data_IF_496120428666
#
_entry.id   IF_496120428666
#
_cell.length_a   1.000
_cell.length_b   1.000
_cell.length_c   1.000
_cell.angle_alpha   90.00
_cell.angle_beta   90.00
_cell.angle_gamma   90.00
#
_symmetry.space_group_name_H-M   'P 1'
#
loop_
_entity.id
_entity.type
_entity.pdbx_description
1 polymer ?
#
# COMPACT_ATOMS: atom_id res chain seq x y z
N UNK A 1 -6.21 -31.19 -14.75
CA UNK A 1 -6.49 -30.49 -13.44
C UNK A 1 -7.36 -31.12 -12.68
N UNK A 2 -7.07 -30.88 -11.14
CA UNK A 2 -8.07 -31.34 -10.84
C UNK A 2 -9.66 -30.32 -10.65
N UNK A 3 -10.61 -31.20 -11.04
CA UNK A 3 -12.05 -30.33 -11.35
C UNK A 3 -11.99 -29.75 -9.77
N UNK A 4 -11.86 -28.13 -9.17
CA UNK A 4 -11.91 -27.77 -8.17
C UNK A 4 -13.53 -27.21 -9.23
N UNK A 5 -14.31 -27.71 -8.39
CA UNK A 5 -15.36 -26.42 -8.50
C UNK A 5 -15.76 -25.53 -8.11
N UNK A 6 -14.99 -25.01 -8.38
CA UNK A 6 -14.64 -23.50 -7.70
C UNK A 6 -14.22 -22.53 -9.10
N UNK A 7 -15.17 -21.48 -9.15
CA UNK A 7 -15.08 -20.18 -9.98
C UNK A 7 -13.56 -19.99 -9.81
N UNK A 8 -13.26 -18.54 -10.44
CA UNK A 8 -12.13 -17.61 -10.50
C UNK A 8 -12.22 -16.66 -9.25
N UNK A 9 -13.23 -16.76 -8.86
CA UNK A 9 -13.25 -15.41 -7.50
C UNK A 9 -13.14 -16.49 -6.58
N UNK A 10 -13.45 -17.61 -6.07
CA UNK A 10 -13.23 -18.99 -5.11
C UNK A 10 -14.51 -18.92 -4.28
N UNK A 11 -15.32 -19.37 -5.54
CA UNK A 11 -16.69 -19.79 -5.37
C UNK A 11 -17.01 -20.92 -5.04
N UNK A 12 -17.27 -21.81 -4.43
CA UNK A 12 -17.94 -23.31 -5.03
C UNK A 12 -19.54 -23.31 -5.45
N UNK A 13 -19.31 -23.54 -6.83
CA UNK A 13 -20.61 -23.44 -7.65
C UNK A 13 -21.04 -22.46 -8.17
N UNK A 14 -19.96 -21.48 -8.37
CA UNK A 14 -19.70 -20.46 -8.82
C UNK A 14 -19.77 -20.23 -10.27
N UNK A 15 -20.47 -19.49 -11.15
CA UNK A 15 -20.25 -19.13 -12.61
C UNK A 15 -19.72 -18.00 -13.13
N UNK A 16 -18.07 -17.35 -12.30
CA UNK A 16 -17.21 -16.29 -12.64
C UNK A 16 -16.36 -16.93 -13.44
N UNK A 17 -16.20 -17.09 -14.72
CA UNK A 17 -14.59 -16.90 -15.58
C UNK A 17 -14.43 -16.12 -16.57
N UNK A 18 -13.81 -15.28 -15.95
CA UNK A 18 -13.85 -14.14 -16.91
C UNK A 18 -13.03 -14.57 -18.26
N UNK A 19 -12.95 -13.60 -19.47
CA UNK A 19 -11.86 -14.13 -20.97
C UNK A 19 -10.98 -13.88 -20.05
N UNK A 20 -9.77 -14.50 -20.48
CA UNK A 20 -8.25 -14.41 -19.77
C UNK A 20 -8.16 -15.28 -18.58
N UNK A 21 -9.45 -15.43 -17.82
CA UNK A 21 -9.12 -15.97 -16.67
C UNK A 21 -7.63 -16.74 -15.89
N UNK A 22 -7.88 -18.11 -16.84
CA UNK A 22 -6.88 -19.16 -16.82
C UNK A 22 -5.55 -18.82 -17.02
N UNK A 23 -5.50 -17.85 -18.45
CA UNK A 23 -3.78 -17.27 -18.43
C UNK A 23 -3.80 -15.83 -17.35
N UNK A 24 -4.04 -15.53 -16.85
CA UNK A 24 -4.34 -14.93 -15.72
C UNK A 24 -3.60 -15.41 -14.15
N UNK A 25 -4.38 -16.19 -14.04
CA UNK A 25 -4.12 -17.21 -12.73
C UNK A 25 -2.55 -17.78 -12.84
N UNK A 26 -2.67 -18.36 -14.19
CA UNK A 26 -0.82 -19.44 -15.44
C UNK A 26 0.09 -17.71 -14.72
N UNK A 27 0.12 -16.25 -15.07
CA UNK A 27 0.94 -15.03 -14.92
C UNK A 27 1.27 -15.25 -13.43
N UNK A 28 0.14 -14.61 -12.69
CA UNK A 28 0.01 -14.96 -11.12
C UNK A 28 0.70 -15.50 -10.45
N UNK A 29 0.89 -17.03 -10.48
CA UNK A 29 1.12 -18.22 -10.19
C UNK A 29 2.77 -18.28 -10.50
N UNK A 30 2.51 -17.75 -11.84
CA UNK A 30 4.61 -18.24 -12.30
C UNK A 30 5.68 -17.39 -11.23
N UNK A 31 5.18 -16.55 -10.58
CA UNK A 31 5.70 -15.67 -9.24
C UNK A 31 6.51 -16.83 -8.45
N UNK A 32 7.22 -17.64 -8.35
CA UNK A 32 7.70 -18.19 -7.17
C UNK A 32 7.87 -17.44 -5.98
N UNK A 33 7.54 -18.00 -5.00
CA UNK A 33 7.55 -16.85 -4.11
C UNK A 33 8.41 -17.74 -2.31
N UNK A 34 9.33 -16.83 -2.16
CA UNK A 34 10.43 -17.37 -1.22
C UNK A 34 10.27 -16.38 -0.01
N UNK A 35 9.51 -15.78 0.24
CA UNK A 35 9.17 -14.88 1.59
C UNK A 35 8.29 -13.74 1.42
N UNK A 36 7.29 -13.46 2.36
CA UNK A 36 6.79 -11.48 2.79
C UNK A 36 7.75 -10.56 3.26
N UNK A 37 8.09 -9.78 2.48
CA UNK A 37 8.65 -8.79 3.51
C UNK A 37 8.49 -7.89 4.48
N UNK A 38 9.07 -8.40 5.92
CA UNK A 38 8.34 -7.36 6.90
C UNK A 38 8.82 -6.20 7.37
N UNK A 39 9.54 -5.63 6.79
CA UNK A 39 10.43 -4.05 6.88
C UNK A 39 8.80 -3.17 6.84
N UNK A 40 9.33 -2.15 7.43
CA UNK A 40 8.12 -1.24 7.76
C UNK A 40 7.49 -0.61 6.13
N UNK A 41 8.62 -0.06 5.30
CA UNK A 41 8.73 0.34 4.20
C UNK A 41 7.98 -1.29 3.61
N UNK A 42 8.13 -2.32 3.32
CA UNK A 42 7.07 -3.62 2.80
C UNK A 42 5.91 -3.62 3.11
N UNK A 43 5.34 -3.14 3.75
CA UNK A 43 4.26 -3.19 4.92
C UNK A 43 3.19 -1.94 3.85
N UNK A 44 4.05 -0.54 4.02
CA UNK A 44 3.74 0.48 3.36
C UNK A 44 3.53 0.34 1.92
N UNK A 45 3.83 -0.20 1.14
CA UNK A 45 3.86 -0.73 -0.19
C UNK A 45 2.56 -1.53 -0.17
N UNK A 46 2.57 -2.72 0.38
CA UNK A 46 1.58 -3.56 0.09
C UNK A 46 0.00 -2.62 0.84
N UNK A 47 0.09 -2.29 1.64
CA UNK A 47 -1.24 -1.15 2.37
C UNK A 47 -0.89 0.20 1.00
N UNK A 48 -0.38 0.74 0.41
CA UNK A 48 -0.46 1.39 -0.66
C UNK A 48 -1.13 0.56 -1.98
N UNK A 49 -0.77 -0.72 -2.35
CA UNK A 49 -1.06 -1.34 -3.18
C UNK A 49 -2.34 -2.02 -2.98
N UNK A 50 -2.15 -2.99 -2.28
CA UNK A 50 -3.08 -4.67 -1.94
C UNK A 50 -4.23 -3.12 -1.24
N UNK A 51 -3.49 -2.70 0.03
CA UNK A 51 -4.56 -1.83 1.22
C UNK A 51 -5.76 -1.26 0.28
N UNK A 52 -4.93 -0.39 -0.26
CA UNK A 52 -5.57 0.79 -1.25
C UNK A 52 -6.63 0.44 -2.09
N UNK A 53 -6.06 -0.94 -2.90
CA UNK A 53 -6.98 -2.05 -3.41
C UNK A 53 -8.36 -2.62 -3.33
N UNK A 54 -8.27 -3.00 -2.07
CA UNK A 54 -9.36 -3.35 -1.38
C UNK A 54 -10.07 -2.42 -0.41
N UNK A 55 -9.68 -0.98 0.09
CA UNK A 55 -10.66 -0.23 0.35
C UNK A 55 -11.35 0.53 -1.31
N UNK A 56 -10.99 0.16 -2.44
CA UNK A 56 -11.84 0.47 -3.34
C UNK A 56 -13.09 0.08 -4.01
N UNK A 57 -13.85 0.34 -3.22
CA UNK A 57 -15.13 -0.04 -3.36
C UNK A 57 -15.07 -0.50 -4.83
N UNK A 58 -14.42 -0.13 -6.50
CA UNK A 58 -14.42 -0.45 -7.37
C UNK A 58 -13.66 -2.32 -7.73
N UNK A 59 -13.37 -2.25 -6.70
CA UNK A 59 -12.36 -3.95 -6.46
C UNK A 59 -13.19 -4.42 -5.98
N UNK A 60 -14.37 -4.67 -5.95
CA UNK A 60 -15.32 -5.53 -5.09
C UNK A 60 -15.22 -6.94 -5.38
N UNK A 61 -14.29 -7.32 -6.89
CA UNK A 61 -13.94 -8.70 -7.61
C UNK A 61 -12.89 -9.53 -6.53
N UNK A 62 -11.69 -8.18 -6.25
CA UNK A 62 -10.86 -8.38 -5.40
C UNK A 62 -10.96 -8.55 -3.91
N UNK A 63 -11.62 -7.91 -3.71
CA UNK A 63 -12.24 -7.94 -1.99
C UNK A 63 -13.29 -9.82 -1.62
N UNK A 64 -13.89 -9.89 -2.72
CA UNK A 64 -14.73 -11.21 -2.50
C UNK A 64 -13.63 -12.39 -2.95
N UNK A 65 -12.83 -12.38 -3.86
CA UNK A 65 -11.65 -12.97 -4.11
C UNK A 65 -10.67 -13.60 -2.67
N UNK A 66 -10.22 -12.23 -2.16
CA UNK A 66 -9.39 -12.46 -1.16
C UNK A 66 -9.96 -13.01 0.27
N UNK A 67 -11.49 -12.50 0.41
CA UNK A 67 -12.42 -13.26 0.94
C UNK A 67 -13.03 -14.94 1.44
N UNK A 68 -12.79 -15.28 -0.39
CA UNK A 68 -13.36 -16.65 -0.47
C UNK A 68 -12.05 -17.37 -0.05
N UNK A 69 -10.89 -16.79 -0.17
CA UNK A 69 -9.62 -17.74 0.14
C UNK A 69 -9.26 -18.75 -0.73
N UNK A 70 -9.55 -18.47 -1.77
CA UNK A 70 -9.21 -19.27 -3.37
C UNK A 70 -7.94 -20.22 -3.25
N UNK A 71 -8.29 -21.84 -3.10
CA UNK A 71 -7.18 -22.70 -2.91
C UNK A 71 -6.04 -22.35 -4.01
N UNK A 72 -6.07 -22.35 -4.86
CA UNK A 72 -4.42 -22.01 -5.90
C UNK A 72 -3.81 -20.77 -5.11
N UNK A 73 -3.91 -19.69 -5.10
CA UNK A 73 -3.22 -18.72 -4.45
C UNK A 73 -2.44 -19.21 -3.25
N UNK A 74 -3.27 -19.62 -2.40
CA UNK A 74 -2.02 -20.57 -1.11
C UNK A 74 -1.03 -21.67 -1.76
N UNK A 75 -0.82 -22.09 -3.15
CA UNK A 75 -0.28 -23.76 -3.73
C UNK A 75 1.03 -23.03 -3.69
N UNK A 76 1.73 -24.34 -2.98
CA UNK A 76 3.53 -23.49 -2.89
C UNK A 76 3.75 -22.87 -1.34
N UNK A 77 2.69 -22.33 -0.57
CA UNK A 77 3.20 -21.46 0.79
C UNK A 77 2.74 -22.15 1.77
N UNK A 78 2.80 -24.29 2.17
CA UNK A 78 2.40 -24.82 2.92
C UNK A 78 3.21 -24.60 4.18
N UNK A 79 4.56 -24.61 3.88
CA UNK A 79 5.48 -24.40 4.88
C UNK A 79 6.14 -22.97 5.62
N UNK A 80 5.42 -21.72 5.25
CA UNK A 80 4.94 -20.33 5.43
C UNK A 80 4.25 -20.55 6.92
N UNK A 81 4.10 -19.79 7.63
CA UNK A 81 3.37 -19.48 8.68
C UNK A 81 2.16 -18.79 7.72
N UNK A 82 0.68 -18.76 9.04
CA UNK A 82 -0.44 -18.98 8.12
C UNK A 82 -0.05 -17.48 7.88
N UNK A 83 0.10 -16.61 8.66
CA UNK A 83 0.25 -15.09 8.41
C UNK A 83 0.78 -14.47 6.84
N UNK A 84 2.14 -15.34 6.54
CA UNK A 84 2.97 -14.81 5.34
C UNK A 84 1.88 -15.55 4.14
N UNK A 85 1.49 -16.50 4.64
CA UNK A 85 0.74 -17.55 3.41
C UNK A 85 -0.56 -16.76 3.15
N UNK A 86 -1.71 -15.90 3.97
CA UNK A 86 -2.63 -14.88 3.76
C UNK A 86 -2.13 -13.61 2.90
N UNK A 87 -0.80 -13.62 3.27
CA UNK A 87 -0.14 -12.30 2.52
C UNK A 87 0.00 -12.49 0.88
N UNK A 88 0.66 -13.54 1.13
CA UNK A 88 1.03 -14.14 -0.32
C UNK A 88 -0.62 -14.59 -1.37
N UNK A 89 -1.34 -15.36 -0.90
CA UNK A 89 -2.25 -14.94 -1.17
C UNK A 89 -3.23 -13.93 -1.47
N UNK A 90 -2.90 -13.11 -0.87
CA UNK A 90 -3.48 -11.43 -1.52
C UNK A 90 -2.70 -10.70 -2.51
N UNK A 91 -1.50 -11.31 -1.93
CA UNK A 91 -0.62 -10.54 -3.22
C UNK A 91 -0.89 -11.50 -4.33
N UNK A 92 -1.29 -13.02 -4.94
CA UNK A 92 -1.67 -13.25 -5.91
C UNK A 92 -2.82 -12.65 -6.30
N UNK A 93 -3.83 -12.53 -5.41
CA UNK A 93 -5.04 -12.25 -6.39
C UNK A 93 -4.82 -10.79 -6.63
N UNK A 94 -4.31 -10.08 -6.46
CA UNK A 94 -3.87 -8.85 -6.39
C UNK A 94 -3.16 -8.81 -8.33
N UNK A 95 -2.50 -9.69 -8.01
CA UNK A 95 -1.31 -10.07 -9.34
C UNK A 95 -2.27 -10.78 -10.45
N UNK A 96 -3.49 -11.03 -10.24
CA UNK A 96 -4.35 -11.89 -11.14
C UNK A 96 -5.11 -11.30 -11.67
N UNK A 97 -6.08 -10.29 -10.77
CA UNK A 97 -6.44 -8.98 -10.99
C UNK A 97 -5.95 -8.07 -12.67
N UNK A 98 -4.89 -7.89 -11.94
CA UNK A 98 -3.58 -6.72 -12.94
C UNK A 98 -3.02 -7.33 -14.12
N UNK A 99 -3.30 -8.86 -14.29
CA UNK A 99 -2.80 -9.65 -15.70
C UNK A 99 -3.80 -9.57 -15.98
N UNK A 100 -5.34 -10.22 -15.43
CA UNK A 100 -6.33 -10.57 -16.04
C UNK A 100 -6.38 -8.50 -16.86
N UNK A 101 -6.76 -7.51 -16.31
CA UNK A 101 -6.36 -6.35 -16.98
C UNK A 101 -5.23 -6.27 -18.04
N UNK A 102 -4.84 -6.44 -18.00
CA UNK A 102 -3.87 -6.14 -18.56
C UNK A 102 -3.77 -6.91 -20.16
N UNK A 103 -4.17 -8.68 -19.77
CA UNK A 103 -4.57 -8.90 -21.01
C UNK A 103 -5.71 -8.50 -21.96
N UNK A 104 -7.18 -8.07 -20.95
CA UNK A 104 -7.66 -7.34 -22.03
C UNK A 104 -7.52 -6.09 -22.51
N UNK A 105 -6.78 -5.67 -22.21
CA UNK A 105 -6.18 -4.53 -22.87
C UNK A 105 -5.01 -4.42 -24.13
N UNK A 106 -4.74 -6.00 -23.41
CA UNK A 106 -3.39 -5.79 -25.04
C UNK A 106 -3.16 -6.32 -26.68
N UNK A 107 -4.16 -5.56 -27.07
CA UNK A 107 -4.94 -5.75 -28.49
C UNK A 107 -4.63 -4.01 -28.51
N UNK A 108 -4.17 -2.93 -28.33
CA UNK A 108 -3.86 -2.27 -29.00
C UNK A 108 -3.90 -1.93 -29.88
N UNK A 109 -4.50 -0.37 -30.61
CA UNK A 109 -3.93 -0.12 -31.76
C UNK A 109 -2.52 0.73 -32.35
N UNK A 110 -2.45 1.02 -30.51
CA UNK A 110 -1.05 1.55 -30.59
C UNK A 110 -0.13 0.65 -30.51
N UNK A 111 1.03 0.71 -31.08
CA UNK A 111 2.26 -0.14 -31.06
C UNK A 111 3.25 0.09 -30.00
N UNK A 112 2.82 1.55 -29.33
CA UNK A 112 3.88 1.62 -28.55
C UNK A 112 2.97 1.73 -27.07
N UNK A 113 1.76 1.63 -27.22
CA UNK A 113 0.58 0.69 -26.11
C UNK A 113 1.23 -0.66 -26.02
N UNK A 114 1.02 -1.69 -26.94
CA UNK A 114 1.45 -2.90 -26.83
C UNK A 114 2.62 -3.12 -26.50
N UNK A 115 3.95 -2.10 -26.49
CA UNK A 115 4.85 -2.39 -26.08
C UNK A 115 5.41 -2.40 -24.64
N UNK A 116 4.31 -0.91 -23.96
CA UNK A 116 4.23 -0.47 -22.83
C UNK A 116 3.44 -2.14 -21.90
N UNK A 117 2.45 -2.51 -22.61
CA UNK A 117 2.21 -3.62 -21.81
C UNK A 117 2.71 -4.91 -21.65
N UNK A 118 3.45 -4.94 -22.79
CA UNK A 118 4.62 -6.19 -22.19
C UNK A 118 5.31 -5.95 -21.16
N UNK A 119 5.91 -4.53 -21.49
CA UNK A 119 6.74 -4.45 -19.97
C UNK A 119 6.30 -4.58 -18.83
N UNK A 120 5.18 -4.03 -19.03
CA UNK A 120 4.29 -4.00 -17.38
C UNK A 120 3.96 -5.32 -16.96
N UNK A 121 3.33 -6.18 -17.64
CA UNK A 121 3.11 -7.98 -17.10
C UNK A 121 4.62 -8.51 -16.73
N UNK A 122 5.59 -8.11 -17.47
CA UNK A 122 6.95 -8.59 -17.21
C UNK A 122 7.81 -7.82 -15.71
N UNK A 123 6.80 -6.68 -15.73
CA UNK A 123 7.43 -5.82 -13.96
C UNK A 123 7.12 -7.21 -12.98
N UNK A 124 8.52 -6.96 -12.54
CA UNK A 124 8.67 -7.67 -10.87
C UNK A 124 7.76 -7.21 -10.05
N UNK A 125 7.07 -7.88 -9.55
CA UNK A 125 6.25 -7.49 -8.71
C UNK A 125 7.18 -6.96 -7.05
N UNK A 126 6.62 -6.69 -6.34
CA UNK A 126 7.31 -5.75 -4.66
C UNK A 126 6.60 -5.71 -3.47
N UNK A 127 5.20 -6.87 -3.84
CA UNK A 127 4.30 -6.99 -2.36
C UNK A 127 5.31 -8.41 -1.96
N UNK A 128 5.65 -9.32 -1.98
CA UNK A 128 6.24 -10.09 -2.19
C UNK A 128 7.91 -10.49 -2.51
N UNK A 129 8.57 -11.15 -1.62
CA UNK A 129 10.24 -11.80 -2.47
C UNK A 129 10.04 -12.77 -2.78
N UNK A 130 10.51 -12.80 -4.49
CA UNK A 130 10.33 -13.54 -5.25
C UNK A 130 11.41 -14.02 -6.03
N UNK A 131 11.85 -15.40 -5.86
CA UNK A 131 12.87 -16.15 -6.44
C UNK A 131 13.37 -15.69 -7.61
N UNK A 132 14.48 -15.33 -8.02
CA UNK A 132 15.02 -14.94 -9.33
C UNK A 132 15.30 -15.97 -10.15
N UNK A 133 15.76 -17.38 -9.65
CA UNK A 133 16.65 -18.34 -9.82
C UNK A 133 15.43 -19.15 -10.81
N UNK A 134 14.04 -19.02 -10.66
CA UNK A 134 13.08 -19.85 -10.83
C UNK A 134 12.39 -19.12 -11.42
N UNK A 135 12.03 -17.59 -11.64
CA UNK A 135 11.39 -17.71 -12.39
C UNK A 135 11.72 -17.43 -13.87
N UNK A 136 10.85 -18.38 -15.24
CA UNK A 136 11.37 -18.81 -15.97
C UNK A 136 10.90 -17.24 -17.08
N UNK A 137 12.35 -16.97 -17.89
CA UNK A 137 12.39 -15.73 -19.04
C UNK A 137 12.51 -13.93 -18.05
N UNK A 138 11.84 -14.16 -16.97
CA UNK A 138 11.93 -12.43 -16.32
C UNK A 138 13.22 -12.25 -15.79
N UNK A 139 14.05 -11.62 -16.52
CA UNK A 139 15.24 -10.28 -15.86
C UNK A 139 14.29 -9.68 -14.67
N UNK A 140 14.48 -9.99 -13.34
CA UNK A 140 13.64 -9.11 -12.24
C UNK A 140 14.01 -7.40 -12.18
N UNK A 141 13.36 -7.03 -13.33
CA UNK A 141 13.73 -5.29 -13.69
C UNK A 141 12.47 -4.87 -13.19
N UNK A 142 12.60 -3.61 -12.92
CA UNK A 142 11.47 -3.07 -12.82
C UNK A 142 11.27 -1.85 -14.11
N UNK A 143 9.53 -2.02 -14.61
CA UNK A 143 9.37 -1.35 -16.22
C UNK A 143 9.66 0.04 -15.99
N UNK A 144 9.70 0.60 -14.80
CA UNK A 144 9.98 2.55 -14.08
C UNK A 144 8.38 3.05 -15.12
N UNK A 145 7.53 2.49 -15.41
CA UNK A 145 6.51 3.27 -15.23
C UNK A 145 5.36 3.60 -13.97
N UNK A 146 5.97 4.55 -13.06
CA UNK A 146 5.45 4.56 -12.24
C UNK A 146 3.85 4.93 -12.39
N UNK A 147 3.79 5.48 -13.51
CA UNK A 147 2.30 6.04 -13.45
C UNK A 147 0.90 4.96 -14.42
N UNK A 148 1.72 3.41 -14.32
CA UNK A 148 1.08 2.75 -14.89
C UNK A 148 1.35 0.95 -14.61
N UNK A 149 2.32 1.17 -13.68
CA UNK A 149 2.49 -0.18 -13.14
C UNK A 149 2.64 0.20 -11.65
N UNK A 150 1.90 -0.87 -10.17
CA UNK A 150 1.75 -0.52 -9.03
C UNK A 150 3.04 -1.08 -8.63
N UNK A 151 3.85 -1.81 -8.88
CA UNK A 151 5.15 -1.95 -8.19
C UNK A 151 5.93 -1.14 -8.66
N UNK A 152 6.15 -0.47 -9.88
CA UNK A 152 6.85 0.99 -9.86
C UNK A 152 6.36 2.25 -9.12
N UNK A 153 5.36 1.75 -9.11
CA UNK A 153 4.28 3.09 -7.88
C UNK A 153 4.71 3.26 -6.27
N UNK A 154 4.49 1.61 -5.96
CA UNK A 154 5.24 1.40 -5.37
C UNK A 154 6.94 1.21 -4.48
N UNK A 155 7.09 1.31 -5.42
CA UNK A 155 8.81 1.46 -5.28
C UNK A 155 9.22 2.69 -5.21
N UNK A 156 8.53 3.88 -5.97
CA UNK A 156 8.71 4.89 -6.38
C UNK A 156 8.60 5.45 -5.21
N UNK A 157 7.27 5.53 -4.58
CA UNK A 157 7.22 5.82 -3.04
C UNK A 157 7.64 5.83 -2.10
N UNK A 158 8.35 3.88 -2.19
CA UNK A 158 9.31 3.23 -1.03
C UNK A 158 10.53 4.17 -0.86
N UNK A 159 11.21 4.87 -2.08
CA UNK A 159 12.39 5.38 -2.31
C UNK A 159 11.92 6.94 -1.69
N UNK A 160 10.58 7.34 -2.29
CA UNK A 160 10.67 8.84 -1.48
C UNK A 160 10.51 8.70 -0.36
N UNK A 161 9.24 7.73 0.51
CA UNK A 161 9.55 7.65 1.92
C UNK A 161 10.76 7.80 2.67
N UNK A 162 11.66 6.94 2.13
CA UNK A 162 12.86 6.84 2.45
C UNK A 162 13.95 7.93 1.98
N UNK A 163 14.07 8.71 1.42
CA UNK A 163 14.40 9.71 1.06
C UNK A 163 14.06 10.88 2.15
N UNK A 164 12.81 10.97 2.64
CA UNK A 164 11.81 11.82 3.21
C UNK A 164 11.96 11.63 4.76
N UNK A 165 12.28 10.26 5.10
CA UNK A 165 12.56 9.99 5.87
C UNK A 165 14.53 10.29 6.90
N UNK A 166 14.97 10.35 6.02
CA UNK A 166 16.35 10.81 6.59
C UNK A 166 16.22 11.98 7.72
N UNK A 167 17.18 11.70 8.36
CA UNK A 167 17.17 12.67 9.36
C UNK A 167 16.77 14.15 9.90
N UNK A 168 17.54 14.05 8.79
CA UNK A 168 17.40 16.01 8.59
C UNK A 168 16.74 16.79 7.74
N UNK A 169 15.58 16.01 6.91
CA UNK A 169 14.72 16.48 6.30
C UNK A 169 13.47 16.87 6.26
N UNK A 170 12.83 16.85 7.90
CA UNK A 170 11.85 16.82 8.37
C UNK A 170 12.06 17.50 9.04
N UNK A 171 12.14 18.90 9.68
CA UNK A 171 12.59 19.60 11.23
C UNK A 171 11.41 19.12 12.01
N UNK A 172 11.91 18.93 13.20
CA UNK A 172 11.17 17.82 14.51
C UNK A 172 10.15 18.46 15.11
N UNK A 173 9.58 19.89 15.12
CA UNK A 173 9.10 20.70 15.52
C UNK A 173 8.09 21.43 14.64
N UNK A 174 7.63 20.57 13.88
CA UNK A 174 6.62 20.85 12.19
C UNK A 174 5.66 20.13 12.13
N UNK A 175 4.43 20.72 11.77
CA UNK A 175 3.23 19.64 11.18
C UNK A 175 3.52 19.23 9.87
N UNK A 176 3.25 18.43 9.36
CA UNK A 176 3.30 17.78 8.33
C UNK A 176 1.48 17.89 7.77
N UNK A 177 1.51 19.08 6.44
CA UNK A 177 0.32 19.30 5.81
C UNK A 177 0.31 18.94 4.68
N UNK A 178 -1.28 18.18 3.96
CA UNK A 178 -0.87 17.56 2.61
C UNK A 178 -2.53 18.46 2.35
N UNK A 179 -2.52 18.87 1.18
CA UNK A 179 -3.18 19.61 0.49
C UNK A 179 -3.80 18.52 -0.85
N UNK A 180 -4.95 18.91 -0.79
CA UNK A 180 -5.27 17.65 -2.54
C UNK A 180 -6.68 18.80 -3.37
N UNK A 181 -6.21 18.83 -4.62
CA UNK A 181 -6.99 19.12 -5.51
C UNK A 181 -7.65 18.23 -5.97
N UNK A 182 -8.51 17.63 -6.40
CA UNK A 182 -9.50 16.66 -7.63
C UNK A 182 -10.50 17.51 -8.98
N UNK A 183 -9.93 17.02 -9.90
CA UNK A 183 -11.03 17.96 -11.18
C UNK A 183 -11.45 16.80 -11.84
N UNK A 184 -12.75 16.52 -11.75
CA UNK A 184 -13.27 15.28 -12.88
C UNK A 184 -13.19 15.93 -14.01
N UNK A 185 -12.88 15.21 -15.28
CA UNK A 185 -12.98 15.44 -16.17
C UNK A 185 -14.50 15.91 -17.10
N UNK A 186 -15.15 15.01 -16.61
CA UNK A 186 -16.79 15.41 -17.22
C UNK A 186 -17.00 17.09 -17.13
N UNK A 187 -16.36 17.63 -16.46
CA UNK A 187 -16.67 19.07 -16.56
C UNK A 187 -15.18 19.61 -17.01
N UNK A 188 -14.59 19.13 -17.59
CA UNK A 188 -12.99 19.77 -18.61
C UNK A 188 -13.32 19.26 -20.33
N UNK A 189 -14.14 19.39 -20.74
CA UNK A 189 -14.95 19.29 -21.86
C UNK A 189 -14.24 18.47 -23.20
N UNK A 190 -15.58 18.16 -24.12
CA UNK A 190 -15.01 17.54 -25.11
C UNK A 190 -14.34 17.84 -26.21
N UNK A 191 -13.10 16.97 -26.02
CA UNK A 191 -12.35 17.14 -27.99
C UNK A 191 -11.25 16.86 -27.53
N UNK A 192 -10.40 17.01 -26.88
CA UNK A 192 -8.84 17.08 -27.11
C UNK A 192 -7.78 16.54 -25.56
N UNK A 193 -7.27 15.50 -26.67
CA UNK A 193 -6.12 14.46 -25.29
C UNK A 193 -5.39 15.37 -24.78
N UNK A 194 -4.90 16.66 -25.57
CA UNK A 194 -3.55 17.92 -24.73
C UNK A 194 -3.85 18.77 -23.67
N UNK A 195 -5.38 18.75 -22.86
CA UNK A 195 -5.48 19.48 -21.75
C UNK A 195 -4.99 19.23 -20.56
N UNK A 196 -4.49 18.04 -20.60
CA UNK A 196 -3.95 17.51 -19.07
C UNK A 196 -2.45 18.29 -18.49
N UNK A 197 -1.56 18.27 -18.96
CA UNK A 197 -0.73 19.03 -18.59
C UNK A 197 -0.67 20.61 -18.19
N UNK A 198 -1.38 21.50 -18.60
CA UNK A 198 -1.89 22.80 -18.61
C UNK A 198 -2.65 22.87 -17.35
N UNK A 199 -3.76 21.84 -17.23
CA UNK A 199 -4.33 21.69 -15.63
C UNK A 199 -3.92 21.55 -14.76
N UNK A 200 -2.68 20.46 -15.09
CA UNK A 200 -1.68 20.21 -13.69
C UNK A 200 -1.00 21.16 -13.26
N UNK A 201 -0.65 21.95 -14.58
CA UNK A 201 0.74 23.57 -14.50
C UNK A 201 -0.22 24.31 -13.54
N UNK A 202 -1.83 24.55 -14.18
CA UNK A 202 -2.73 25.62 -13.00
C UNK A 202 -2.56 25.44 -11.79
N UNK A 203 -3.01 24.29 -11.27
CA UNK A 203 -3.74 23.41 -10.51
C UNK A 203 -2.05 23.65 -9.15
N UNK A 204 -0.93 23.17 -9.63
CA UNK A 204 0.30 23.37 -8.89
C UNK A 204 0.72 24.83 -9.12
N UNK A 205 0.60 25.62 -9.68
CA UNK A 205 0.95 26.94 -9.38
C UNK A 205 -0.02 27.55 -8.23
N UNK A 206 -1.19 27.46 -8.41
CA UNK A 206 -2.09 27.47 -7.18
C UNK A 206 -2.02 26.92 -5.95
N UNK A 207 -1.84 25.31 -5.83
CA UNK A 207 -0.74 24.44 -4.30
C UNK A 207 0.02 25.60 -4.14
N UNK A 208 1.42 25.79 -4.72
CA UNK A 208 2.49 26.26 -4.56
C UNK A 208 2.23 27.97 -3.90
N UNK A 209 1.12 29.06 -4.44
CA UNK A 209 0.99 30.03 -3.93
C UNK A 209 0.20 30.58 -2.98
N UNK A 210 -0.46 28.71 -2.39
CA UNK A 210 -1.10 28.26 -1.02
C UNK A 210 0.31 28.03 0.02
N UNK A 211 0.79 27.40 -0.65
CA UNK A 211 2.11 26.87 0.19
C UNK A 211 3.00 28.24 0.70
N UNK A 212 3.35 29.07 -0.23
CA UNK A 212 3.38 30.62 -0.09
C UNK A 212 2.90 31.31 1.04
N UNK A 213 1.86 31.36 0.92
CA UNK A 213 0.99 31.71 2.13
C UNK A 213 0.93 31.72 3.55
N UNK A 214 1.74 30.24 3.45
CA UNK A 214 1.58 29.42 4.93
C UNK A 214 2.94 29.52 5.23
N UNK A 215 4.37 30.20 4.63
CA UNK A 215 5.03 30.26 4.95
C UNK A 215 6.07 29.43 4.57
N UNK A 216 5.24 27.88 4.05
CA UNK A 216 6.15 26.45 3.89
C UNK A 216 7.45 26.76 2.68
N UNK A 217 8.52 26.85 3.45
CA UNK A 217 9.45 27.32 1.98
C UNK A 217 10.20 26.26 1.16
N UNK A 218 9.01 25.17 1.47
CA UNK A 218 9.67 23.76 0.22
C UNK A 218 8.86 22.98 0.70
N UNK A 219 8.21 21.90 -0.52
CA UNK A 219 7.24 21.11 -0.67
C UNK A 219 7.78 20.34 -1.30
N UNK A 220 6.89 18.93 -1.44
CA UNK A 220 6.18 17.62 -2.55
C UNK A 220 4.99 18.31 -3.66
N UNK A 221 5.34 18.28 -4.47
CA UNK A 221 3.86 18.10 -5.73
C UNK A 221 3.57 16.81 -5.93
N UNK A 222 2.38 16.18 -5.91
CA UNK A 222 1.84 14.81 -6.46
C UNK A 222 1.05 15.14 -7.44
N UNK A 223 1.12 14.46 -8.44
CA UNK A 223 0.43 14.17 -10.16
C UNK A 223 -0.27 12.67 -10.36
N UNK A 224 -1.47 12.28 -10.11
CA UNK A 224 -2.08 11.27 -10.84
C UNK A 224 -3.20 11.50 -11.44
N UNK A 225 -3.50 10.73 -12.23
CA UNK A 225 -4.80 10.68 -13.01
C UNK A 225 -5.61 9.25 -13.01
N UNK A 226 -6.57 9.13 -11.82
CA UNK A 226 -7.61 8.08 -11.97
C UNK A 226 -8.92 7.94 -12.16
N UNK A 227 -9.58 6.67 -12.37
CA UNK A 227 -10.86 6.56 -12.72
C UNK A 227 -11.72 7.62 -11.71
N UNK A 228 -12.54 8.32 -12.03
CA UNK A 228 -13.33 8.83 -11.40
C UNK A 228 -14.21 8.32 -10.27
N UNK A 229 -14.18 8.96 -8.49
CA UNK A 229 -14.98 8.28 -7.96
C UNK A 229 -16.53 8.57 -7.53
N UNK A 230 -17.28 9.27 -8.18
CA UNK A 230 -18.56 9.90 -8.39
C UNK A 230 -19.55 8.75 -8.71
N UNK A 231 -19.26 7.22 -9.35
CA UNK A 231 -19.52 6.39 -9.94
C UNK A 231 -19.90 5.05 -8.95
N UNK A 232 -19.65 5.05 -7.98
CA UNK A 232 -19.42 3.87 -6.53
C UNK A 232 -20.26 3.13 -6.31
N UNK A 233 -21.78 3.70 -6.85
CA UNK A 233 -23.15 3.26 -6.49
C UNK A 233 -23.84 2.23 -7.65
N UNK A 234 -22.81 2.32 -9.02
CA UNK A 234 -23.18 1.73 -10.02
C UNK A 234 -22.30 0.66 -10.55
N UNK A 235 -21.14 0.07 -9.85
CA UNK A 235 -20.09 -0.97 -9.93
C UNK A 235 -20.72 -2.29 -9.96
N UNK A 236 -21.91 -2.37 -8.41
CA UNK A 236 -22.38 -3.35 -9.17
C UNK A 236 -22.87 -4.26 -9.94
N UNK A 237 -23.07 -3.34 -11.14
CA UNK A 237 -23.63 -4.53 -12.00
C UNK A 237 -22.76 -4.49 -13.29
N UNK A 238 -21.80 -3.85 -13.41
CA UNK A 238 -21.29 -3.64 -14.79
C UNK A 238 -19.21 -3.82 -14.83
N UNK A 239 -18.98 -4.82 -14.06
CA UNK A 239 -17.93 -4.59 -13.26
C UNK A 239 -16.27 -5.26 -14.01
N UNK A 240 -16.51 -5.92 -15.45
CA UNK A 240 -15.91 -6.46 -16.01
C UNK A 240 -16.04 -6.38 -17.30
N UNK A 241 -17.54 -5.20 -18.46
CA UNK A 241 -17.82 -5.20 -19.68
C UNK A 241 -18.64 -4.30 -20.08
N UNK A 242 -19.17 -3.80 -18.81
CA UNK A 242 -19.94 -2.19 -18.87
C UNK A 242 -19.22 -1.21 -20.03
N UNK A 243 -19.35 -0.34 -21.14
CA UNK A 243 -19.08 0.85 -21.64
C UNK A 243 -19.47 1.86 -20.69
N UNK A 244 -19.64 1.73 -19.32
CA UNK A 244 -19.76 3.24 -18.95
C UNK A 244 -18.60 4.43 -19.64
N UNK A 245 -19.44 5.30 -19.31
CA UNK A 245 -19.08 6.79 -20.03
C UNK A 245 -18.03 7.09 -19.29
N UNK A 246 -17.19 6.87 -19.03
CA UNK A 246 -16.25 6.85 -17.56
C UNK A 246 -15.63 8.78 -17.84
N UNK A 247 -15.43 9.23 -17.06
CA UNK A 247 -14.50 10.12 -16.66
C UNK A 247 -13.18 10.10 -16.20
N UNK A 248 -12.39 10.77 -16.17
CA UNK A 248 -11.15 10.11 -15.35
C UNK A 248 -11.31 11.38 -14.06
N UNK A 249 -10.80 11.15 -13.18
CA UNK A 249 -9.75 12.62 -12.26
C UNK A 249 -9.14 13.27 -12.18
N UNK A 250 -8.13 13.54 -12.28
CA UNK A 250 -7.20 14.55 -12.05
C UNK A 250 -6.52 15.01 -10.58
N UNK A 251 -5.42 14.25 -9.88
CA UNK A 251 -5.33 14.80 -8.75
C UNK A 251 -4.27 15.60 -8.70
N UNK A 252 -4.10 16.79 -7.88
CA UNK A 252 -2.77 17.17 -7.44
C UNK A 252 -2.60 17.66 -6.04
N UNK A 253 -1.58 17.03 -5.55
CA UNK A 253 -2.00 17.23 -4.53
C UNK A 253 -0.39 18.03 -3.66
N UNK A 254 -0.23 18.67 -2.68
CA UNK A 254 0.93 19.38 -2.23
C UNK A 254 1.27 18.48 -0.62
N UNK A 255 2.53 17.93 -0.48
CA UNK A 255 3.04 17.77 0.90
C UNK A 255 3.74 19.05 1.18
N UNK A 256 3.41 19.65 2.43
CA UNK A 256 4.24 20.68 3.05
C UNK A 256 5.00 20.68 4.67
N UNK A 257 5.64 21.15 4.84
CA UNK A 257 5.74 21.36 6.35
C UNK A 257 5.59 23.16 6.97
N UNK A 258 4.53 22.51 7.71
CA UNK A 258 4.61 23.88 8.31
C UNK A 258 4.82 24.05 10.09
N UNK A 259 5.17 25.87 10.67
CA UNK A 259 5.76 25.74 11.79
C UNK A 259 4.60 25.23 12.76
N UNK A 260 4.58 24.99 13.79
CA UNK A 260 3.72 24.43 14.71
C UNK A 260 2.69 25.27 15.06
N UNK A 261 3.65 26.75 15.73
CA UNK A 261 3.11 27.94 16.64
C UNK A 261 2.13 28.58 15.65
N UNK A 262 2.34 28.75 14.25
CA UNK A 262 1.65 29.44 13.38
C UNK A 262 0.33 28.65 12.48
N UNK A 263 0.66 27.32 12.48
CA UNK A 263 -0.37 26.41 11.99
C UNK A 263 -1.19 26.09 12.88
N UNK A 264 -1.03 25.86 14.11
CA UNK A 264 -2.24 25.78 15.26
C UNK A 264 -2.97 26.96 15.43
N UNK A 265 -2.67 28.06 15.14
CA UNK A 265 -3.05 29.50 15.45
C UNK A 265 -4.33 29.57 13.93
N UNK A 266 -3.51 29.43 12.67
CA UNK A 266 -4.90 29.55 11.87
C UNK A 266 -5.82 28.62 11.27
N UNK A 267 -5.33 27.22 11.56
CA UNK A 267 -6.19 25.92 11.77
C UNK A 267 -7.02 25.27 12.77
N UNK A 268 -6.73 26.41 13.99
CA UNK A 268 -7.55 26.26 14.80
C UNK A 268 -8.50 27.75 15.18
N UNK A 269 -8.51 28.97 14.28
CA UNK A 269 -9.17 30.55 14.31
C UNK A 269 -10.37 29.79 13.65
N UNK A 270 -10.43 29.17 12.76
CA UNK A 270 -11.63 28.91 10.93
C UNK A 270 -11.74 27.18 11.62
N UNK A 271 -13.04 26.82 11.61
CA UNK A 271 -14.04 25.72 11.25
C UNK A 271 -13.33 24.89 10.48
N UNK A 272 -12.83 23.93 10.84
CA UNK A 272 -12.51 22.70 10.10
C UNK A 272 -11.76 22.30 8.35
N UNK A 273 -11.35 24.05 7.99
CA UNK A 273 -11.30 24.38 6.65
C UNK A 273 -10.46 26.05 6.02
N UNK A 274 -9.36 25.57 6.40
CA UNK A 274 -8.73 26.91 5.44
C UNK A 274 -9.33 27.54 4.25
N UNK A 275 -9.88 28.71 3.91
CA UNK A 275 -10.68 29.01 2.92
C UNK A 275 -9.35 29.28 2.09
N UNK A 276 -9.52 29.33 0.93
CA UNK A 276 -8.24 29.76 -0.29
C UNK A 276 -9.19 30.39 -0.90
N UNK A 277 -8.59 31.30 -2.14
CA UNK A 277 -9.52 32.24 -3.01
C UNK A 277 -9.85 31.11 -4.08
N UNK A 278 -11.01 31.18 -4.64
CA UNK A 278 -11.27 30.11 -5.45
C UNK A 278 -10.65 29.95 -6.71
N UNK A 279 -10.39 29.03 -7.53
CA UNK A 279 -9.44 28.79 -8.69
C UNK A 279 -9.86 29.67 -9.50
N UNK A 280 -9.26 30.95 -10.22
CA UNK A 280 -10.20 31.37 -11.22
C UNK A 280 -10.60 30.60 -12.13
N UNK A 281 -10.68 29.73 -12.85
CA UNK A 281 -10.86 29.20 -14.25
C UNK A 281 -10.95 27.40 -13.83
N UNK A 282 -11.84 27.41 -12.90
CA UNK A 282 -12.70 25.94 -12.80
C UNK A 282 -13.60 26.41 -12.51
N UNK A 283 -14.96 25.89 -13.45
CA UNK A 283 -16.66 26.04 -12.85
C UNK A 283 -16.61 25.70 -11.48
N UNK A 284 -16.70 26.86 -10.91
CA UNK A 284 -17.29 26.11 -9.41
C UNK A 284 -16.09 26.42 -8.29
N UNK A 285 -16.39 27.31 -6.93
CA UNK A 285 -15.55 26.90 -5.93
C UNK A 285 -14.85 25.85 -5.70
N UNK A 286 -13.55 25.52 -6.13
CA UNK A 286 -12.97 24.17 -5.65
C UNK A 286 -12.06 24.95 -5.10
N UNK A 287 -12.14 23.97 -3.62
CA UNK A 287 -11.17 24.41 -2.73
C UNK A 287 -10.57 23.07 -2.04
N UNK A 288 -9.25 22.81 -1.66
CA UNK A 288 -8.38 21.78 -1.48
C UNK A 288 -8.79 21.14 -0.40
N UNK A 289 -8.92 20.15 -0.49
CA UNK A 289 -9.02 19.22 0.75
C UNK A 289 -7.74 18.70 1.63
N UNK A 290 -7.83 19.30 3.01
CA UNK A 290 -6.78 19.00 3.60
C UNK A 290 -6.59 17.98 4.67
N UNK A 291 -5.35 17.47 5.03
CA UNK A 291 -4.84 16.83 5.78
C UNK A 291 -4.12 17.10 6.71
N UNK A 292 -3.68 17.09 7.98
CA UNK A 292 -2.54 18.04 8.87
C UNK A 292 -2.24 16.63 9.91
N UNK A 293 -0.99 16.40 9.88
CA UNK A 293 -0.41 15.58 11.06
C UNK A 293 0.81 16.07 11.73
N UNK A 294 1.05 15.92 13.30
CA UNK A 294 2.52 16.34 13.74
C UNK A 294 3.00 15.23 13.57
N UNK A 295 4.65 16.08 13.11
CA UNK A 295 5.38 15.18 12.61
C UNK A 295 6.25 14.02 13.57
N UNK A 296 6.09 14.50 15.08
CA UNK A 296 6.09 13.82 15.95
C UNK A 296 5.54 12.22 16.14
N UNK A 297 4.23 12.51 15.53
CA UNK A 297 3.58 10.99 15.01
C UNK A 297 4.76 9.84 14.24
N UNK A 298 4.65 8.82 14.57
CA UNK A 298 6.13 8.00 14.30
C UNK A 298 5.58 7.37 12.51
N UNK A 299 4.41 7.71 12.60
CA UNK A 299 3.55 7.39 11.16
C UNK A 299 3.00 8.47 9.78
N UNK A 300 3.45 9.57 10.53
CA UNK A 300 2.40 10.62 10.19
C UNK A 300 2.86 11.05 8.17
N UNK A 301 4.63 10.93 8.17
CA UNK A 301 4.91 11.02 6.71
C UNK A 301 4.18 9.74 6.13
N UNK A 302 4.60 8.45 6.44
CA UNK A 302 4.04 7.01 5.55
C UNK A 302 2.50 7.73 5.51
N UNK A 303 1.32 7.76 6.84
CA UNK A 303 -0.06 8.13 6.77
C UNK A 303 -0.10 9.03 5.43
N UNK A 304 0.73 10.29 5.08
CA UNK A 304 0.14 11.56 4.52
C UNK A 304 0.68 10.73 2.83
N UNK A 305 1.67 10.35 2.55
CA UNK A 305 2.69 9.63 1.55
C UNK A 305 1.23 8.44 0.69
N UNK A 306 1.05 7.46 1.71
CA UNK A 306 0.19 6.09 1.43
C UNK A 306 -1.01 6.34 1.71
N UNK A 307 -1.04 7.12 2.37
CA UNK A 307 -2.91 7.36 2.91
C UNK A 307 -3.17 6.34 4.19
N UNK A 308 -4.18 6.76 4.82
CA UNK A 308 -4.63 5.59 5.65
C UNK A 308 -5.72 4.93 5.11
N UNK A 309 -5.57 3.67 5.66
CA UNK A 309 -7.36 3.13 5.39
C UNK A 309 -8.52 4.20 5.77
N UNK A 310 -9.56 4.33 4.80
CA UNK A 310 -10.25 5.39 5.16
C UNK A 310 -11.24 4.83 6.44
N UNK A 311 -11.76 5.94 6.96
CA UNK A 311 -12.99 5.75 7.73
C UNK A 311 -14.00 4.97 7.34
N UNK A 312 -14.96 4.37 8.20
CA UNK A 312 -16.14 3.77 7.38
C UNK A 312 -16.94 5.14 7.22
N UNK A 313 -17.50 5.15 5.53
CA UNK A 313 -18.24 6.36 5.16
C UNK A 313 -16.92 7.07 3.92
N UNK A 314 -15.31 6.56 4.09
CA UNK A 314 -15.15 7.44 3.55
C UNK A 314 -14.60 6.52 2.12
N UNK A 315 -14.13 7.22 0.79
CA UNK A 315 -14.00 6.17 -0.26
C UNK A 315 -12.83 6.74 -0.72
N UNK A 316 -12.02 5.80 -0.64
CA UNK A 316 -10.69 5.24 -1.36
C UNK A 316 -9.65 5.60 -0.49
N UNK A 317 -7.89 6.05 -0.79
CA UNK A 317 -7.34 6.26 -0.24
C UNK A 317 -7.22 8.09 -0.18
N UNK A 318 -6.39 8.43 1.23
CA UNK A 318 -6.40 9.98 1.26
C UNK A 318 -5.03 10.12 0.88
N UNK A 319 -3.75 9.76 1.09
CA UNK A 319 -2.44 9.88 1.05
C UNK A 319 -2.62 10.43 -0.55
N UNK A 320 -1.20 11.61 -0.30
CA UNK A 320 -0.73 12.42 -1.81
C UNK A 320 -0.31 11.19 -3.25
N UNK A 321 -0.60 9.61 -2.79
CA UNK A 321 -0.56 9.05 -4.05
C UNK A 321 -1.42 7.97 -3.40
N UNK A 322 -3.18 8.62 -3.78
CA UNK A 322 -4.61 8.22 -3.61
C UNK A 322 -5.14 7.05 -4.39
N UNK A 323 -4.49 7.75 -6.07
CA UNK A 323 -5.21 6.78 -7.10
C UNK A 323 -4.44 5.02 -7.01
N UNK A 324 -5.03 4.36 -7.10
CA UNK A 324 -4.84 3.05 -7.70
C UNK A 324 -4.98 3.25 -9.09
N UNK A 325 -3.83 2.18 -9.93
CA UNK A 325 -3.42 2.46 -11.03
C UNK A 325 -4.70 1.62 -11.59
N UNK A 326 -4.85 2.08 -12.88
CA UNK A 326 -5.99 1.42 -13.97
C UNK A 326 -5.47 0.20 -14.57
N UNK A 327 -5.58 -1.00 -13.80
CA UNK A 327 -6.24 -2.34 -13.87
C UNK A 327 -7.12 -2.23 -14.26
N UNK A 328 -8.06 -2.21 -13.16
CA UNK A 328 -9.84 -1.96 -13.77
C UNK A 328 -10.02 -1.07 -15.13
N UNK A 329 -9.27 -0.43 -15.91
CA UNK A 329 -9.89 0.29 -17.17
C UNK A 329 -10.12 -0.95 -18.19
N UNK A 330 -11.26 -0.49 -18.73
CA UNK A 330 -11.25 -0.64 -20.65
C UNK A 330 -9.96 -0.17 -20.79
N UNK A 331 -10.00 -1.07 -22.29
CA UNK A 331 -8.71 -0.55 -23.33
C UNK A 331 -9.05 1.21 -23.62
N UNK A 332 -10.21 1.75 -23.95
CA UNK A 332 -10.16 2.87 -24.83
C UNK A 332 -9.80 3.69 -22.87
N UNK A 333 -10.18 3.37 -21.98
CA UNK A 333 -10.54 4.24 -20.38
C UNK A 333 -8.46 4.08 -20.44
N UNK A 334 -7.59 2.70 -20.58
CA UNK A 334 -6.33 2.60 -20.45
C UNK A 334 -5.57 3.46 -21.13
N UNK A 335 -6.28 3.79 -22.98
CA UNK A 335 -5.15 5.00 -23.99
C UNK A 335 -5.70 5.86 -23.22
N UNK A 336 -7.05 6.72 -23.09
CA UNK A 336 -6.84 7.82 -22.55
C UNK A 336 -5.66 8.24 -21.52
N UNK A 337 -5.87 7.35 -20.52
CA UNK A 337 -4.96 8.00 -19.26
C UNK A 337 -3.51 7.46 -19.56
N UNK A 338 -3.17 6.66 -20.61
CA UNK A 338 -1.60 6.73 -21.33
C UNK A 338 -1.76 7.79 -22.16
N UNK A 339 -2.45 8.42 -22.24
CA UNK A 339 -2.55 10.21 -23.32
C UNK A 339 -2.19 10.90 -22.29
N UNK A 340 -2.98 11.04 -21.28
CA UNK A 340 -3.16 11.83 -20.37
C UNK A 340 -1.80 12.06 -19.44
N UNK A 341 -1.45 11.14 -18.86
CA UNK A 341 0.03 10.78 -18.33
C UNK A 341 1.71 11.42 -18.79
N UNK A 342 1.33 11.51 -20.30
CA UNK A 342 2.66 11.48 -21.35
C UNK A 342 3.33 12.87 -21.18
N UNK A 343 4.32 12.43 -20.78
CA UNK A 343 5.35 13.31 -20.04
C UNK A 343 5.44 13.84 -18.97
N UNK A 344 4.77 13.87 -18.42
CA UNK A 344 4.29 13.76 -16.91
C UNK A 344 4.66 13.08 -15.82
N UNK A 345 5.76 14.16 -15.10
CA UNK A 345 5.91 13.63 -13.61
C UNK A 345 5.18 12.88 -12.72
N UNK A 346 5.44 11.99 -11.50
CA UNK A 346 4.48 11.57 -10.71
C UNK A 346 4.52 12.68 -10.00
N UNK A 347 6.08 13.11 -9.08
CA UNK A 347 6.08 13.92 -8.48
C UNK A 347 7.34 15.04 -8.35
N UNK A 348 6.83 16.31 -7.86
CA UNK A 348 8.19 17.33 -7.86
C UNK A 348 8.51 17.92 -6.80
N UNK A 349 9.51 17.73 -6.19
CA UNK A 349 9.73 18.57 -4.86
C UNK A 349 10.05 19.82 -5.34
N UNK A 350 10.33 20.93 -4.52
CA UNK A 350 10.30 22.41 -4.38
C UNK A 350 10.79 23.36 -3.34
N UNK A 351 11.08 24.27 -3.58
CA UNK A 351 12.13 24.66 -2.27
C UNK A 351 12.85 24.37 -1.95
N UNK A 352 13.09 24.38 -0.81
CA UNK A 352 14.07 23.61 0.35
C UNK A 352 14.28 22.06 0.25
N UNK A 353 13.17 21.48 0.19
CA UNK A 353 13.33 20.52 -0.25
C UNK A 353 13.74 19.33 -1.30
N UNK A 354 13.99 20.54 -2.23
CA UNK A 354 14.45 20.43 -3.43
C UNK A 354 16.38 20.76 -2.90
N UNK A 355 16.54 20.85 -2.43
CA UNK A 355 17.80 21.51 -2.41
C UNK A 355 18.68 19.99 -0.95
N UNK A 356 17.85 20.45 -0.38
CA UNK A 356 17.91 19.36 0.63
C UNK A 356 18.15 17.51 -0.06
N UNK A 357 17.34 17.49 -0.84
CA UNK A 357 17.86 16.24 -1.02
C UNK A 357 19.06 15.87 -1.62
N UNK A 358 19.68 14.35 -0.64
CA UNK A 358 20.63 14.16 -1.22
C UNK A 358 20.86 14.15 -2.32
N UNK A 359 22.07 14.52 -3.36
CA UNK A 359 22.50 14.74 -4.39
C UNK A 359 22.73 13.25 -4.56
N UNK A 360 21.95 11.86 -5.70
CA UNK A 360 22.38 11.35 -6.03
C UNK A 360 23.48 10.81 -6.57
N UNK A 361 24.70 10.76 -5.75
CA UNK A 361 25.62 10.63 -6.06
C UNK A 361 25.33 9.07 -7.66
N UNK A 362 25.30 9.49 -8.76
CA UNK A 362 25.08 8.46 -9.74
C UNK A 362 25.78 7.32 -9.66
N UNK A 363 24.83 6.25 -9.09
CA UNK A 363 25.43 4.87 -9.40
C UNK A 363 25.51 4.43 -10.88
N UNK A 364 26.29 5.30 -11.77
CA UNK A 364 26.76 4.90 -12.81
C UNK A 364 28.13 3.90 -12.76
N UNK A 365 28.35 4.08 -11.71
CA UNK A 365 29.37 2.92 -11.33
C UNK A 365 28.55 1.83 -11.13
N UNK A 366 28.99 0.61 -11.84
CA UNK A 366 28.04 -0.52 -11.80
C UNK A 366 28.47 -0.80 -10.29
N UNK A 367 27.56 -0.88 -9.59
CA UNK A 367 27.46 -2.17 -8.46
C UNK A 367 28.39 -3.27 -8.86
N UNK A 368 29.54 -3.90 -8.93
CA UNK A 368 30.04 -4.95 -9.35
C UNK A 368 29.82 -6.24 -8.51
N UNK A 369 29.11 -6.87 -8.84
CA UNK A 369 28.23 -8.35 -8.07
C UNK A 369 29.40 -9.01 -6.86
N UNK A 370 30.62 -8.04 -7.19
CA UNK A 370 31.38 -8.77 -5.48
C UNK A 370 30.88 -7.75 -4.51
N UNK A 371 30.06 -6.80 -4.73
CA UNK A 371 29.38 -6.06 -3.06
C UNK A 371 27.86 -6.40 -2.82
N UNK A 372 27.15 -7.31 -3.83
CA UNK A 372 25.97 -8.57 -3.30
C UNK A 372 26.60 -9.06 -2.56
N UNK A 373 27.42 -9.95 -2.57
CA UNK A 373 27.88 -11.22 -2.08
C UNK A 373 27.99 -10.60 -0.39
N UNK A 374 28.39 -9.81 0.09
CA UNK A 374 28.28 -9.50 1.68
C UNK A 374 27.00 -9.04 2.08
N UNK A 375 26.05 -8.33 1.14
CA UNK A 375 24.66 -7.95 1.09
C UNK A 375 23.79 -9.18 1.27
N UNK A 376 24.20 -10.39 0.73
CA UNK A 376 23.66 -11.58 1.12
C UNK A 376 23.69 -12.57 1.92
N UNK A 377 25.12 -12.61 2.37
CA UNK A 377 25.47 -12.91 3.56
C UNK A 377 25.49 -11.94 4.73
N UNK A 378 24.74 -10.84 4.81
CA UNK A 378 24.22 -10.45 5.69
C UNK A 378 22.75 -10.75 5.65
N UNK A 379 21.74 -10.76 4.92
CA UNK A 379 20.87 -11.20 4.68
C UNK A 379 20.27 -12.37 5.27
N UNK A 380 21.60 -13.52 5.05
CA UNK A 380 21.17 -14.66 5.46
C UNK A 380 21.68 -14.62 6.91
N UNK A 381 22.82 -13.82 7.08
CA UNK A 381 22.84 -13.43 8.85
C UNK A 381 21.68 -13.03 9.39
N UNK A 382 20.79 -12.02 9.19
CA UNK A 382 19.68 -11.73 9.73
C UNK A 382 19.01 -12.72 9.59
N UNK A 383 18.19 -13.51 8.79
CA UNK A 383 17.60 -14.35 8.29
C UNK A 383 18.05 -15.50 9.58
N UNK A 384 19.36 -15.76 9.66
CA UNK A 384 19.37 -16.86 11.10
C UNK A 384 19.28 -16.08 12.39
N UNK A 385 19.74 -14.51 12.62
CA UNK A 385 19.63 -13.88 13.24
C UNK A 385 17.99 -13.61 14.06
N UNK A 386 17.24 -13.46 13.00
CA UNK A 386 15.98 -13.27 13.52
C UNK A 386 15.07 -14.88 14.09
N UNK A 387 15.66 -15.82 13.27
CA UNK A 387 15.76 -17.32 14.09
C UNK A 387 15.86 -17.37 15.07
N UNK A 388 17.00 -16.73 15.63
CA UNK A 388 17.83 -17.59 16.70
C UNK A 388 17.07 -16.45 17.61
N UNK A 389 16.97 -15.37 17.42
CA UNK A 389 15.93 -14.19 18.54
C UNK A 389 14.74 -14.65 18.79
N UNK A 390 14.30 -15.23 17.50
CA UNK A 390 12.56 -16.11 17.55
C UNK A 390 12.59 -17.20 18.56
N UNK A 391 13.55 -18.33 18.66
CA UNK A 391 13.50 -19.33 19.03
C UNK A 391 14.60 -19.00 20.73
N UNK A 392 15.49 -18.10 20.96
CA UNK A 392 15.75 -17.51 22.44
C UNK A 392 14.45 -16.89 22.85
N UNK A 393 13.50 -15.82 22.74
CA UNK A 393 12.55 -15.34 22.38
C UNK A 393 11.43 -16.69 23.05
N UNK A 394 11.40 -17.62 22.39
CA UNK A 394 10.30 -18.71 23.05
C UNK A 394 11.11 -19.82 23.86
N UNK A 395 12.27 -19.82 23.92
CA UNK A 395 12.96 -20.60 25.25
C UNK A 395 12.63 -19.64 26.53
N UNK A 396 12.98 -18.31 26.60
CA UNK A 396 12.54 -17.19 27.75
C UNK A 396 11.04 -17.47 28.03
N UNK A 397 10.05 -17.43 26.63
CA UNK A 397 8.56 -17.41 27.13
C UNK A 397 8.57 -19.04 28.18
N UNK A 398 9.28 -19.98 27.36
CA UNK A 398 9.15 -21.37 27.99
C UNK A 398 9.53 -21.46 29.54
N UNK A 399 10.46 -20.76 29.74
CA UNK A 399 11.05 -20.81 30.85
C UNK A 399 10.07 -20.02 32.34
N UNK A 400 9.86 -18.44 31.57
CA UNK A 400 9.04 -17.88 32.26
C UNK A 400 7.96 -18.22 32.30
N UNK A 401 6.86 -19.32 31.64
CA UNK A 401 5.50 -20.00 31.76
C UNK A 401 5.55 -20.82 33.44
N UNK A 402 6.52 -21.93 33.65
CA UNK A 402 6.12 -21.93 35.15
C UNK A 402 6.18 -21.57 36.42
N UNK A 403 6.91 -19.67 35.82
CA UNK A 403 6.36 -19.21 37.04
C UNK A 403 5.29 -18.06 36.93
N UNK A 404 4.68 -17.79 35.75
CA UNK A 404 3.58 -17.10 35.24
C UNK A 404 2.32 -18.17 35.40
N UNK A 405 2.05 -19.31 35.46
CA UNK A 405 0.61 -20.20 35.56
C UNK A 405 0.25 -19.90 36.67
N UNK A 406 0.85 -19.93 37.98
CA UNK A 406 0.13 -19.94 38.98
C UNK A 406 -0.40 -18.34 38.99
N UNK A 407 0.10 -17.18 38.71
CA UNK A 407 -0.36 -15.83 38.85
C UNK A 407 -1.58 -16.30 37.75
N UNK A 408 -1.42 -16.86 36.88
CA UNK A 408 -2.29 -16.53 35.80
C UNK A 408 -3.84 -17.65 36.02
N UNK A 409 -3.14 -18.65 36.95
CA UNK A 409 -4.59 -19.77 37.03
C UNK A 409 -5.36 -19.27 38.43
N UNK A 410 -4.85 -17.97 39.36
CA UNK A 410 -5.39 -17.19 40.60
C UNK A 410 -6.19 -16.42 39.94
N UNK A 411 -5.60 -15.62 38.53
CA UNK A 411 -6.12 -14.60 38.15
C UNK A 411 -7.54 -15.29 36.80
N UNK A 412 -8.03 -16.88 36.90
CA UNK A 412 -8.81 -17.15 35.96
C UNK A 412 -9.97 -17.04 36.72
N UNK A 413 -9.06 -17.75 38.00
CA UNK A 413 -10.34 -18.43 39.01
C UNK A 413 -11.13 -17.56 39.26
N UNK A 414 -10.50 -16.00 39.71
CA UNK A 414 -11.51 -15.03 39.99
C UNK A 414 -11.53 -14.06 38.84
N UNK A 415 -11.37 -14.69 37.37
CA UNK A 415 -12.65 -14.12 36.60
C UNK A 415 -13.04 -14.78 35.88
N UNK A 416 -13.37 -16.14 36.23
CA UNK A 416 -14.30 -16.90 35.70
C UNK A 416 -13.85 -17.37 33.97
N UNK A 417 -13.04 -17.21 33.50
CA UNK A 417 -12.25 -17.31 32.37
C UNK A 417 -10.24 -16.74 32.50
N UNK A 418 -9.95 -17.24 31.59
CA UNK A 418 -8.26 -17.23 30.87
C UNK A 418 -8.24 -15.93 30.94
N UNK A 419 -7.32 -15.12 31.95
CA UNK A 419 -7.19 -13.63 31.83
C UNK A 419 -6.02 -13.42 30.38
N UNK A 420 -6.62 -11.82 30.25
CA UNK A 420 -6.52 -11.07 29.20
C UNK A 420 -4.83 -10.54 29.42
N UNK A 421 -4.35 -9.92 27.58
CA UNK A 421 -2.75 -9.77 28.29
C UNK A 421 -2.87 -8.55 29.31
N UNK A 422 -3.73 -7.93 29.47
CA UNK A 422 -3.30 -6.37 30.54
C UNK A 422 -3.65 -6.45 31.81
N UNK A 423 -4.83 -7.80 31.88
CA UNK A 423 -4.61 -8.16 33.06
C UNK A 423 -3.43 -9.02 33.98
N UNK A 424 -3.17 -9.80 33.05
CA UNK A 424 -2.14 -11.06 33.48
C UNK A 424 -0.75 -9.75 33.61
N UNK A 425 -0.56 -8.84 32.22
CA UNK A 425 0.57 -7.94 32.86
C UNK A 425 1.14 -7.55 34.11
N UNK A 426 -0.35 -6.90 34.64
CA UNK A 426 -0.99 -6.04 35.94
C UNK A 426 -0.62 -7.13 37.23
N UNK A 427 -1.20 -8.53 37.22
CA UNK A 427 -0.78 -9.12 38.14
C UNK A 427 0.75 -10.25 37.76
N UNK A 428 1.42 -9.60 36.78
CA UNK A 428 2.92 -10.03 37.05
C UNK A 428 3.54 -8.63 37.66
N UNK A 429 3.36 -7.73 36.98
CA UNK A 429 3.86 -6.82 37.81
C UNK A 429 3.59 -6.52 39.45
N UNK A 430 2.24 -6.97 39.74
CA UNK A 430 2.47 -6.97 41.32
C UNK A 430 3.29 -8.34 41.81
N UNK A 431 3.20 -9.01 41.20
CA UNK A 431 4.07 -10.72 41.94
C UNK A 431 5.29 -9.63 41.54
N UNK A 432 6.14 -8.76 41.42
CA UNK A 432 7.18 -8.26 40.90
C UNK A 432 8.17 -8.93 39.72
N UNK A 433 7.18 -9.52 39.01
CA UNK A 433 7.61 -9.95 37.48
C UNK A 433 7.76 -8.72 36.68
N UNK A 434 8.86 -7.99 36.12
CA UNK A 434 8.56 -7.39 34.97
C UNK A 434 8.90 -7.98 33.75
N UNK A 435 7.20 -8.49 33.07
CA UNK A 435 7.64 -9.01 31.64
C UNK A 435 7.02 -8.19 30.51
N UNK A 436 7.92 -8.23 29.47
CA UNK A 436 7.29 -6.85 28.32
C UNK A 436 5.88 -7.75 27.95
N UNK A 437 4.79 -6.72 27.47
CA UNK A 437 3.70 -7.15 27.17
C UNK A 437 3.69 -7.99 25.66
N UNK A 438 4.57 -7.76 25.34
CA UNK A 438 4.93 -9.31 23.83
C UNK A 438 5.49 -10.20 24.35
N UNK A 439 5.98 -10.25 25.30
CA UNK A 439 6.34 -12.11 26.01
C UNK A 439 5.09 -12.38 26.33
N UNK A 440 4.32 -11.24 27.25
CA UNK A 440 3.06 -12.39 27.76
C UNK A 440 1.83 -12.83 26.33
N UNK A 441 2.19 -12.19 25.45
CA UNK A 441 1.44 -12.42 24.23
C UNK A 441 1.33 -14.01 24.01
N UNK A 442 2.94 -14.51 24.11
CA UNK A 442 3.66 -16.44 23.85
C UNK A 442 3.21 -16.70 25.20
N UNK A 443 3.78 -16.39 26.34
CA UNK A 443 3.40 -17.12 27.49
C UNK A 443 1.71 -17.31 27.73
N UNK A 444 0.94 -16.76 27.35
CA UNK A 444 -0.73 -17.20 27.16
C UNK A 444 -0.80 -18.15 26.04
N UNK A 445 -0.15 -18.02 25.43
CA UNK A 445 -0.14 -19.20 24.07
C UNK A 445 -0.20 -20.19 24.35
N UNK A 446 1.73 -20.30 25.16
CA UNK A 446 2.10 -21.78 25.87
C UNK A 446 1.18 -22.39 27.29
N UNK A 447 0.80 -21.35 27.47
CA UNK A 447 -0.16 -21.87 28.74
C UNK A 447 -2.10 -22.63 28.06
N UNK A 448 -2.19 -22.21 27.28
CA UNK A 448 -3.23 -22.66 26.89
C UNK A 448 -3.18 -23.43 26.04
N UNK A 449 -2.35 -24.18 25.20
CA UNK A 449 -1.32 -25.19 24.53
C UNK A 449 -1.01 -25.88 25.70
N UNK A 450 -0.32 -26.38 26.79
CA UNK A 450 0.01 -26.90 27.94
C UNK A 450 -1.47 -27.57 28.24
N UNK A 451 -2.51 -26.45 28.91
CA UNK A 451 -3.92 -27.20 29.42
C UNK A 451 -4.70 -27.92 28.33
N UNK A 452 -4.09 -27.73 27.37
CA UNK A 452 -5.38 -28.57 26.25
C UNK A 452 -4.34 -30.08 26.03
N UNK A 453 -2.94 -30.14 26.22
CA UNK A 453 -2.81 -31.41 26.47
C UNK A 453 -3.03 -32.16 27.41
N UNK A 454 -2.77 -31.70 28.84
CA UNK A 454 -3.51 -32.26 30.33
C UNK A 454 -4.77 -32.73 30.30
N UNK A 455 -5.94 -31.65 29.47
CA UNK A 455 -7.04 -31.90 29.40
C UNK A 455 -7.65 -33.38 28.58
N UNK A 456 -6.60 -33.40 27.40
CA UNK A 456 -6.74 -34.75 26.66
C UNK A 456 -6.02 -35.91 27.31
N UNK A 457 -5.09 -35.95 28.48
CA UNK A 457 -4.53 -37.46 29.10
C UNK A 457 -4.98 -37.68 30.51
N UNK A 458 -6.45 -37.04 30.46
CA UNK A 458 -6.86 -36.85 31.40
C UNK A 458 -8.37 -37.83 31.57
N UNK A 459 -8.74 -37.70 29.99
CA UNK A 459 -10.01 -38.67 28.96
C UNK A 459 -9.11 -39.40 28.35
#
# INVERSE_FOLDING_TARGET
MPDYDVDDLGRSNGNWFPEFGGLAHELAMSWPVNAVGRRSVDWAVRDLIIGGAQQDPRNAMLRQLIKNEHPEFYRGTFEMSENDRKQIARGRAFLFFYYLSLLRISHPEDESATTRIEQLKRCCPNLMLVDSSSAPNHRLRPCRHAHQCPFCLGRKVAHLHKDLSASDFIRPDTLLALASIEVNRKQLFSGSRNQVPPIKAKLTKYLRKIAHALDAPGGLTTFQVGPSKELVRTFHEMELGGQASYGFTIRVSLLVELPTDQALERLSAESDTLQFDDIPAFDGNMQPTWTVRAHRHRDALRDLLYGTSPRYGEVGVTGAFAYQQWHLASESQWQEHFAAIRGTNLYSMFGDWRNSRPRQQDSRGLSNASTRRPKYRQRLSLRNANAQRAATATQDAENLVETVIPIANSLAISLGRMPGRKALANACASAGLDIPERMLRRIIKLIATQQTVQLHNVL
#
